data_IF_854053247450
#
_entry.id   IF_854053247450
#
_cell.length_a   1.000
_cell.length_b   1.000
_cell.length_c   1.000
_cell.angle_alpha   90.00
_cell.angle_beta   90.00
_cell.angle_gamma   90.00
#
_symmetry.space_group_name_H-M   'P 1'
#
loop_
_entity.id
_entity.type
_entity.pdbx_description
1 polymer ?
#
# COMPACT_ATOMS: atom_id res chain seq x y z
N UNK A 1 22.31 24.66 17.45
CA UNK A 1 21.70 23.09 17.57
C UNK A 1 20.75 22.89 17.14
N UNK A 2 21.19 22.06 16.07
CA UNK A 2 20.16 21.78 15.05
C UNK A 2 20.86 20.73 14.57
N UNK A 3 20.28 19.49 14.27
CA UNK A 3 20.82 18.20 14.44
C UNK A 3 20.24 17.93 13.21
N UNK A 4 20.82 17.71 11.53
CA UNK A 4 20.35 17.19 10.78
C UNK A 4 19.18 15.84 11.13
N UNK A 5 18.33 15.38 10.19
CA UNK A 5 18.11 14.77 9.62
C UNK A 5 17.80 14.44 8.05
N UNK A 6 18.31 14.83 6.96
CA UNK A 6 18.27 14.47 5.49
C UNK A 6 17.58 12.89 5.42
N UNK A 7 16.76 12.74 4.60
CA UNK A 7 16.62 11.40 3.93
C UNK A 7 15.24 11.82 2.30
N UNK A 8 15.52 11.80 1.50
CA UNK A 8 14.96 11.47 -0.15
C UNK A 8 13.39 11.61 0.40
N UNK A 9 13.06 12.87 -0.58
CA UNK A 9 12.36 13.22 -1.39
C UNK A 9 12.52 13.03 -2.87
N UNK A 10 11.89 11.27 -3.22
CA UNK A 10 12.11 10.94 -4.40
C UNK A 10 11.05 11.15 -4.96
N UNK A 11 10.54 12.28 -5.66
CA UNK A 11 9.08 12.33 -6.05
C UNK A 11 9.39 11.52 -7.84
N UNK A 12 9.24 10.67 -8.10
CA UNK A 12 9.13 10.17 -9.21
C UNK A 12 8.33 10.65 -10.34
N UNK A 13 8.95 11.54 -10.95
CA UNK A 13 8.54 12.10 -12.88
C UNK A 13 8.70 11.35 -13.29
N UNK A 14 6.40 10.80 -13.71
CA UNK A 14 6.44 10.01 -14.77
C UNK A 14 6.86 11.26 -16.13
N UNK A 15 7.73 10.94 -16.73
CA UNK A 15 8.77 11.70 -18.00
C UNK A 15 8.06 10.66 -19.11
N UNK A 16 7.53 11.21 -19.75
CA UNK A 16 6.56 11.47 -21.66
C UNK A 16 7.72 10.89 -22.64
N UNK A 17 8.00 9.63 -22.90
CA UNK A 17 8.33 9.55 -24.49
C UNK A 17 7.97 10.25 -25.53
N UNK A 18 8.43 10.35 -26.33
CA UNK A 18 8.00 11.06 -27.88
C UNK A 18 9.28 11.29 -28.79
N UNK A 19 10.35 10.66 -29.80
CA UNK A 19 10.40 10.80 -30.84
C UNK A 19 11.82 12.15 -30.96
N UNK A 20 12.83 10.88 -31.61
CA UNK A 20 13.69 11.42 -32.26
C UNK A 20 15.12 11.27 -32.78
N UNK A 21 15.16 10.27 -33.81
CA UNK A 21 16.33 10.61 -35.12
C UNK A 21 17.88 9.87 -34.94
N UNK A 22 18.45 9.05 -35.79
CA UNK A 22 19.87 9.07 -36.75
C UNK A 22 20.64 8.02 -36.61
N UNK A 23 20.22 7.00 -37.32
CA UNK A 23 21.42 6.75 -37.93
C UNK A 23 23.61 7.13 -37.39
N UNK A 24 23.85 5.93 -37.25
CA UNK A 24 25.13 5.65 -38.52
C UNK A 24 25.12 3.91 -38.42
N UNK A 25 25.73 3.33 -39.25
CA UNK A 25 26.71 1.69 -39.56
C UNK A 25 27.84 1.85 -39.09
N UNK A 26 28.15 0.51 -38.96
CA UNK A 26 29.45 0.43 -39.67
C UNK A 26 29.84 -1.03 -39.01
N UNK A 27 30.27 -1.87 -40.30
CA UNK A 27 29.72 -3.04 -40.10
C UNK A 27 31.75 -2.98 -40.47
N UNK A 28 32.37 -4.12 -39.02
CA UNK A 28 33.09 -4.55 -39.51
C UNK A 28 33.77 -5.85 -38.58
N UNK A 29 34.03 -6.90 -39.17
CA UNK A 29 34.17 -8.60 -38.69
C UNK A 29 35.91 -8.13 -38.48
N UNK A 30 36.31 -8.88 -37.27
CA UNK A 30 37.17 -10.04 -37.43
C UNK A 30 37.13 -10.40 -35.90
N UNK A 31 37.25 -11.73 -35.76
CA UNK A 31 38.00 -12.65 -34.90
C UNK A 31 38.23 -13.09 -33.45
N UNK A 32 38.57 -14.62 -33.30
CA UNK A 32 38.07 -15.13 -32.22
C UNK A 32 39.58 -14.90 -31.14
N UNK A 33 39.05 -14.56 -29.78
CA UNK A 33 40.38 -15.08 -29.15
C UNK A 33 39.71 -16.04 -27.87
N UNK A 34 39.46 -17.23 -27.28
CA UNK A 34 39.24 -18.39 -26.49
C UNK A 34 39.02 -17.56 -25.13
N UNK A 35 37.91 -17.31 -24.31
CA UNK A 35 38.36 -17.12 -22.95
C UNK A 35 37.20 -17.73 -22.31
N UNK A 36 38.36 -18.92 -21.27
CA UNK A 36 38.06 -20.02 -20.55
C UNK A 36 37.06 -19.25 -19.81
N UNK A 37 35.74 -19.96 -19.91
CA UNK A 37 34.57 -19.34 -19.12
C UNK A 37 35.21 -20.39 -17.82
N UNK A 38 35.08 -19.27 -16.61
CA UNK A 38 34.64 -19.90 -15.53
C UNK A 38 33.35 -19.78 -14.98
N UNK A 39 32.97 -21.12 -15.06
CA UNK A 39 31.67 -21.31 -14.40
C UNK A 39 31.49 -20.93 -13.02
N UNK A 40 31.60 -19.96 -12.72
CA UNK A 40 31.02 -19.70 -10.59
C UNK A 40 29.63 -20.97 -10.50
N UNK A 41 29.70 -21.60 -9.84
CA UNK A 41 28.71 -22.38 -9.40
C UNK A 41 27.05 -21.26 -8.93
N UNK A 42 26.26 -21.37 -9.70
CA UNK A 42 24.63 -20.83 -9.44
C UNK A 42 24.98 -21.31 -8.29
N UNK A 43 24.59 -19.43 -7.75
CA UNK A 43 23.81 -19.66 -6.34
C UNK A 43 22.29 -20.28 -6.66
N UNK A 44 21.69 -20.88 -6.16
CA UNK A 44 20.10 -21.43 -6.26
C UNK A 44 19.74 -20.09 -4.83
N UNK A 45 18.80 -19.42 -4.87
CA UNK A 45 17.86 -18.97 -3.84
C UNK A 45 16.90 -17.75 -4.78
N UNK A 46 15.97 -18.41 -5.24
CA UNK A 46 14.34 -17.76 -5.20
C UNK A 46 14.35 -17.77 -3.66
N UNK A 47 14.94 -16.79 -2.96
CA UNK A 47 14.65 -16.14 -1.60
C UNK A 47 13.37 -15.35 -2.25
N UNK A 48 11.90 -15.97 -2.16
CA UNK A 48 10.66 -15.46 -2.27
C UNK A 48 10.38 -14.20 -1.69
N UNK A 49 10.40 -13.25 -2.10
CA UNK A 49 10.42 -11.91 -0.90
C UNK A 49 9.07 -12.16 -0.02
N UNK A 50 9.58 -11.94 1.32
CA UNK A 50 8.38 -11.85 2.36
C UNK A 50 6.71 -11.92 1.89
N UNK A 51 6.33 -13.16 1.80
CA UNK A 51 4.30 -12.70 1.72
C UNK A 51 4.43 -11.83 2.74
N UNK A 52 4.06 -10.81 1.77
CA UNK A 52 3.22 -9.58 2.22
C UNK A 52 1.88 -9.62 2.60
N UNK A 53 1.10 -9.60 3.09
CA UNK A 53 -0.06 -8.98 3.22
C UNK A 53 -0.63 -8.10 3.09
N UNK A 54 -1.42 -7.62 1.99
CA UNK A 54 -1.90 -6.59 0.79
C UNK A 54 -3.31 -6.60 0.90
N UNK A 55 -4.37 -5.23 0.67
CA UNK A 55 -5.79 -5.57 0.11
C UNK A 55 -5.49 -5.72 -1.49
N UNK A 56 -6.51 -6.53 -1.94
CA UNK A 56 -6.78 -6.69 -2.88
C UNK A 56 -7.76 -5.50 -3.77
N UNK A 57 -7.72 -5.55 -4.87
CA UNK A 57 -8.73 -4.24 -5.53
C UNK A 57 -9.81 -4.16 -5.39
N UNK A 58 -10.89 -6.11 -5.42
CA UNK A 58 -11.93 -5.61 -5.06
C UNK A 58 -12.22 -5.37 -3.42
N UNK A 59 -11.30 -5.32 -2.58
CA UNK A 59 -10.99 -4.67 -1.00
C UNK A 59 -10.84 -3.06 -1.38
N UNK A 60 -10.07 -3.01 -1.71
CA UNK A 60 -9.92 -1.13 -2.35
C UNK A 60 -10.94 -0.41 -2.65
N UNK A 61 -11.79 -1.12 -3.84
CA UNK A 61 -12.79 -0.52 -4.38
C UNK A 61 -13.78 0.32 -3.29
N UNK A 62 -14.28 -0.57 -2.45
CA UNK A 62 -15.40 -0.15 -1.26
C UNK A 62 -14.44 0.70 -0.23
N UNK A 63 -13.34 0.22 0.07
CA UNK A 63 -12.74 0.85 1.51
C UNK A 63 -12.57 2.84 0.78
N UNK A 64 -12.26 2.99 -0.53
CA UNK A 64 -11.63 4.07 -1.30
C UNK A 64 -13.14 4.57 -1.68
N UNK A 65 -14.10 4.20 -1.68
CA UNK A 65 -15.53 4.47 -2.10
C UNK A 65 -16.06 5.58 -0.71
N UNK A 66 -15.99 4.66 0.21
CA UNK A 66 -15.96 5.05 1.35
C UNK A 66 -15.56 6.13 1.87
N UNK A 67 -13.87 5.98 1.63
CA UNK A 67 -13.19 7.07 2.48
C UNK A 67 -13.61 8.46 1.21
N UNK A 68 -13.85 8.52 -0.16
CA UNK A 68 -14.00 9.28 -1.09
C UNK A 68 -15.17 10.16 -0.90
N UNK A 69 -16.64 9.62 -0.44
CA UNK A 69 -17.94 10.38 0.54
C UNK A 69 -17.18 10.79 2.03
N UNK A 70 -16.06 10.25 2.61
CA UNK A 70 -16.10 11.07 3.98
C UNK A 70 -14.84 12.37 3.80
N UNK A 71 -14.35 12.52 2.47
CA UNK A 71 -13.78 13.50 1.83
C UNK A 71 -14.53 14.61 1.61
N UNK A 72 -15.39 14.14 0.73
CA UNK A 72 -16.66 15.12 0.21
C UNK A 72 -17.53 15.90 1.55
N UNK A 73 -17.34 14.95 2.44
CA UNK A 73 -18.04 15.52 3.70
C UNK A 73 -17.00 16.15 4.51
N UNK A 74 -15.68 16.32 4.21
CA UNK A 74 -14.63 17.63 4.67
C UNK A 74 -14.34 16.67 5.84
N UNK A 75 -14.68 14.92 6.52
CA UNK A 75 -14.56 14.47 7.74
C UNK A 75 -12.87 13.81 7.65
N UNK A 76 -12.90 13.67 6.39
CA UNK A 76 -11.39 12.59 6.17
C UNK A 76 -10.14 13.46 5.33
N UNK A 77 -9.22 13.73 5.36
CA UNK A 77 -8.31 14.49 4.88
C UNK A 77 -7.21 13.66 4.25
N UNK A 78 -6.34 12.69 5.19
CA UNK A 78 -5.21 11.99 4.41
C UNK A 78 -5.66 10.24 4.54
N UNK A 79 -5.09 9.41 3.97
CA UNK A 79 -5.01 8.00 4.40
C UNK A 79 -3.56 7.73 4.25
N UNK A 80 -3.41 6.26 4.77
CA UNK A 80 -2.20 5.81 4.77
C UNK A 80 -2.43 4.17 4.52
N UNK A 81 -1.61 3.37 3.82
CA UNK A 81 -1.97 2.04 3.18
C UNK A 81 -0.35 1.54 3.02
N UNK A 82 -0.90 0.33 4.42
CA UNK A 82 0.59 -0.67 5.04
C UNK A 82 0.39 -2.09 4.75
N UNK A 83 1.29 -2.15 3.75
CA UNK A 83 1.48 -4.23 3.80
C UNK A 83 2.43 -4.41 4.49
N UNK A 84 1.97 -5.37 5.77
CA UNK A 84 3.18 -5.75 6.68
C UNK A 84 2.81 -7.89 6.47
N UNK A 85 4.07 -8.22 7.31
CA UNK A 85 3.59 -9.78 6.76
C UNK A 85 2.34 -10.49 7.39
N UNK A 86 1.79 -9.70 8.51
CA UNK A 86 1.00 -10.31 8.86
C UNK A 86 -0.99 -9.90 8.87
N UNK A 87 -0.68 -8.33 8.55
CA UNK A 87 -1.78 -7.75 8.82
C UNK A 87 -1.27 -6.12 7.15
N UNK A 88 -2.56 -6.33 5.86
CA UNK A 88 -2.56 -4.93 5.75
C UNK A 88 -3.41 -3.97 6.37
N UNK A 89 -3.15 -2.61 6.55
CA UNK A 89 -3.77 -1.72 7.23
C UNK A 89 -3.95 -0.77 6.44
N UNK A 90 -5.19 -0.11 6.26
CA UNK A 90 -5.87 1.06 5.76
C UNK A 90 -5.99 2.10 6.63
N UNK A 91 -4.83 2.89 7.02
CA UNK A 91 -4.99 4.41 8.29
C UNK A 91 -5.77 5.24 7.37
N UNK A 92 -6.64 6.22 8.49
CA UNK A 92 -7.68 6.78 8.22
C UNK A 92 -7.03 8.33 8.83
N UNK A 93 -7.11 9.39 8.56
CA UNK A 93 -6.77 10.83 9.39
C UNK A 93 -7.68 11.63 9.29
N UNK A 94 -7.64 12.44 9.64
CA UNK A 94 -8.76 13.86 9.88
C UNK A 94 -7.40 15.08 9.23
N UNK A 95 -6.08 15.11 10.35
CA UNK A 95 -5.52 15.63 9.51
C UNK A 95 -3.46 15.14 9.54
N UNK A 96 -3.04 15.31 8.54
CA UNK A 96 -1.57 14.98 8.56
C UNK A 96 -0.64 14.73 9.86
N UNK A 97 0.32 14.15 9.93
CA UNK A 97 0.99 14.31 11.39
C UNK A 97 0.18 13.64 12.74
N UNK A 98 -1.32 13.72 12.86
CA UNK A 98 -1.92 13.13 13.58
C UNK A 98 -2.17 11.35 13.97
N UNK A 99 -2.95 11.00 15.27
CA UNK A 99 -2.92 9.47 15.45
C UNK A 99 -3.68 8.65 14.56
N UNK A 100 -4.18 7.82 13.89
CA UNK A 100 -5.00 7.90 12.66
C UNK A 100 -6.50 7.40 13.25
N UNK A 101 -7.44 8.32 12.88
CA UNK A 101 -8.94 7.91 13.44
C UNK A 101 -9.36 6.72 13.67
N UNK A 102 -9.02 5.68 12.37
CA UNK A 102 -9.59 4.73 12.17
C UNK A 102 -8.84 3.78 11.56
N UNK A 103 -8.76 2.78 11.91
CA UNK A 103 -7.84 1.73 10.90
C UNK A 103 -8.76 0.36 10.35
N UNK A 104 -8.29 0.14 9.04
CA UNK A 104 -9.25 -1.33 8.73
C UNK A 104 -8.04 -2.25 8.23
N UNK A 105 -8.35 -2.92 9.06
CA UNK A 105 -6.85 -4.29 9.09
C UNK A 105 -7.60 -4.89 8.54
N UNK A 106 -6.71 -5.98 7.37
CA UNK A 106 -6.89 -7.41 7.12
C UNK A 106 -6.25 -8.45 7.54
N UNK A 107 -6.09 -9.84 8.21
CA UNK A 107 -5.44 -10.75 8.58
C UNK A 107 -5.93 -11.88 8.27
N UNK A 108 -5.50 -12.76 6.75
CA UNK A 108 -6.04 -13.94 6.66
C UNK A 108 -5.91 -14.90 7.53
N UNK A 109 -4.80 -14.87 8.81
CA UNK A 109 -4.71 -15.91 9.16
C UNK A 109 -6.04 -15.87 10.44
N UNK A 110 -6.85 -15.04 10.29
CA UNK A 110 -7.97 -15.11 11.44
C UNK A 110 -9.15 -15.49 10.44
N UNK A 111 -9.17 -15.70 9.23
CA UNK A 111 -10.39 -15.90 8.04
C UNK A 111 -11.18 -17.53 8.54
N UNK A 112 -10.51 -18.11 9.11
CA UNK A 112 -11.34 -19.46 10.01
C UNK A 112 -11.75 -19.37 11.05
N UNK A 113 -11.62 -18.20 12.13
CA UNK A 113 -11.98 -17.59 13.58
C UNK A 113 -12.55 -16.66 13.33
N UNK A 114 -12.22 -15.69 14.03
CA UNK A 114 -12.99 -14.24 14.53
C UNK A 114 -13.38 -13.33 13.59
N UNK A 115 -12.46 -13.89 12.30
CA UNK A 115 -13.33 -12.92 10.55
C UNK A 115 -11.83 -12.25 10.40
N UNK A 116 -11.42 -12.05 9.09
CA UNK A 116 -10.30 -11.57 8.54
C UNK A 116 -10.24 -10.40 8.37
N UNK A 117 -11.31 -9.34 8.51
CA UNK A 117 -11.85 -7.63 8.54
C UNK A 117 -11.78 -7.15 9.98
N UNK A 118 -11.33 -5.89 10.09
CA UNK A 118 -11.91 -5.37 11.32
C UNK A 118 -11.60 -3.90 11.27
N UNK A 119 -12.39 -2.94 11.91
CA UNK A 119 -12.09 -1.41 11.94
C UNK A 119 -11.53 -1.54 13.36
N UNK A 120 -11.03 -0.50 13.89
CA UNK A 120 -10.17 -0.36 14.93
C UNK A 120 -10.31 1.06 15.13
N UNK A 121 -10.34 1.59 15.97
CA UNK A 121 -11.08 3.63 16.24
C UNK A 121 -9.09 4.03 17.04
N UNK A 122 -8.71 4.97 17.04
CA UNK A 122 -7.84 5.97 17.69
C UNK A 122 -7.07 5.34 19.05
N UNK A 123 -8.28 4.68 19.71
CA UNK A 123 -7.48 3.86 20.95
C UNK A 123 -7.21 2.60 20.84
N UNK A 124 -6.97 2.43 19.71
CA UNK A 124 -6.97 0.47 19.35
C UNK A 124 -8.28 -0.04 19.95
N UNK A 125 -9.39 0.33 20.05
CA UNK A 125 -10.30 -0.49 20.41
C UNK A 125 -10.67 -0.88 18.98
N UNK A 126 -11.48 -2.19 19.22
CA UNK A 126 -12.28 -3.06 18.08
C UNK A 126 -13.38 -2.57 17.61
N UNK A 127 -13.56 -1.56 16.75
CA UNK A 127 -15.19 -0.97 16.97
C UNK A 127 -16.23 -2.13 15.83
N UNK A 128 -15.33 -3.08 14.91
CA UNK A 128 -16.31 -4.32 14.20
C UNK A 128 -15.02 -5.10 13.52
N UNK A 129 -15.65 -6.22 13.83
CA UNK A 129 -14.91 -7.35 13.40
C UNK A 129 -15.20 -8.29 12.75
N UNK A 130 -15.33 -8.70 11.38
CA UNK A 130 -16.05 -10.33 10.69
C UNK A 130 -15.70 -10.26 9.42
N UNK A 131 -15.84 -11.70 8.68
CA UNK A 131 -15.41 -12.06 7.32
C UNK A 131 -16.17 -11.07 6.38
N UNK A 132 -16.99 -10.81 6.35
CA UNK A 132 -17.23 -9.57 5.03
C UNK A 132 -16.96 -8.15 5.20
N UNK A 133 -16.29 -7.49 4.31
CA UNK A 133 -15.67 -6.51 4.49
C UNK A 133 -16.92 -5.62 4.36
N UNK A 134 -17.87 -5.30 3.72
CA UNK A 134 -18.90 -4.20 3.13
C UNK A 134 -19.79 -4.26 4.90
N UNK A 135 -19.92 -5.25 5.68
CA UNK A 135 -20.47 -5.50 6.51
C UNK A 135 -19.15 -4.52 7.93
N UNK A 136 -18.09 -5.03 8.16
CA UNK A 136 -16.98 -3.77 8.87
C UNK A 136 -17.29 -2.67 8.59
N UNK A 137 -17.23 -2.33 7.24
CA UNK A 137 -17.42 -0.75 7.15
C UNK A 137 -18.66 -0.30 7.64
N UNK A 138 -19.65 -0.75 7.21
CA UNK A 138 -20.73 -0.23 7.77
C UNK A 138 -21.08 0.71 9.08
N UNK A 139 -19.97 0.26 10.18
CA UNK A 139 -19.99 0.89 11.18
C UNK A 139 -19.33 2.38 11.48
N UNK A 140 -18.31 2.57 10.29
CA UNK A 140 -17.77 3.67 10.10
C UNK A 140 -19.02 4.69 9.66
N UNK A 141 -19.72 4.32 8.82
CA UNK A 141 -20.85 5.23 8.08
C UNK A 141 -21.92 5.57 8.51
N UNK A 142 -22.31 4.18 9.71
CA UNK A 142 -23.61 4.70 10.78
C UNK A 142 -23.42 5.48 11.75
N UNK A 143 -21.57 5.99 11.66
CA UNK A 143 -21.24 7.09 13.06
C UNK A 143 -20.92 8.60 12.70
N UNK A 144 -21.04 8.59 11.15
CA UNK A 144 -21.39 9.71 10.03
C UNK A 144 -22.89 10.24 10.43
N UNK A 145 -24.04 9.42 10.33
CA UNK A 145 -25.18 9.67 10.92
C UNK A 145 -25.34 10.61 12.00
N UNK A 146 -24.56 9.62 12.97
CA UNK A 146 -25.24 10.30 14.80
C UNK A 146 -24.05 11.40 15.12
N UNK A 147 -22.88 11.98 13.78
CA UNK A 147 -22.19 13.07 14.58
C UNK A 147 -22.85 14.36 13.85
N UNK A 148 -24.04 14.52 12.53
CA UNK A 148 -24.20 15.60 12.10
C UNK A 148 -25.34 16.05 12.84
N UNK A 149 -25.98 15.88 13.68
CA UNK A 149 -27.05 16.43 14.77
C UNK A 149 -26.99 17.13 15.99
N UNK A 150 -25.90 17.98 16.07
CA UNK A 150 -25.74 18.96 17.17
C UNK A 150 -25.42 20.17 16.91
#
# INVERSE_FOLDING_TARGET
MFHNVDACTDNVTLSRELIGGSLDLSVEGRNCQSMTVHIHPSHPQNERAPEQVSFHRTELGPILSLYGRMVAAGEWRDYGISSLREVAVFSIFRRTAEIPLYRIEKRPKLRMKQGMYAVIGANGQVLRRGQDLASVLRVLERKMIRAVDT
#
